data_IF_986973830846
#
_entry.id   IF_986973830846
#
_cell.length_a   1.000
_cell.length_b   1.000
_cell.length_c   1.000
_cell.angle_alpha   90.00
_cell.angle_beta   90.00
_cell.angle_gamma   90.00
#
_symmetry.space_group_name_H-M   'P 1'
#
loop_
_entity.id
_entity.type
_entity.pdbx_description
1 polymer ?
#
# COMPACT_ATOMS: atom_id res chain seq x y z
N UNK A 1 -12.21 -0.77 9.69
CA UNK A 1 -12.77 -2.42 10.00
C UNK A 1 -13.02 -3.22 8.98
N UNK A 2 -11.36 -4.17 9.23
CA UNK A 2 -11.64 -5.57 8.85
C UNK A 2 -12.56 -6.80 8.94
N UNK A 3 -13.89 -6.85 8.29
CA UNK A 3 -14.85 -8.03 8.32
C UNK A 3 -14.75 -9.18 7.76
N UNK A 4 -13.70 -10.10 7.10
CA UNK A 4 -13.83 -11.36 6.45
C UNK A 4 -14.84 -12.42 6.59
N UNK A 5 -15.04 -12.83 5.93
CA UNK A 5 -16.45 -13.89 5.88
C UNK A 5 -16.11 -15.14 4.89
N UNK A 6 -16.26 -16.24 4.72
CA UNK A 6 -16.43 -17.23 3.73
C UNK A 6 -17.46 -18.00 4.46
N UNK A 7 -18.30 -18.38 3.55
CA UNK A 7 -19.79 -19.21 3.87
C UNK A 7 -19.23 -20.45 2.50
N UNK A 8 -18.89 -21.48 2.99
CA UNK A 8 -18.25 -22.62 2.09
C UNK A 8 -19.54 -23.99 1.94
N UNK A 9 -19.95 -24.26 1.19
CA UNK A 9 -20.79 -25.41 1.34
C UNK A 9 -21.07 -26.82 0.64
N UNK A 10 -19.13 -26.93 0.48
CA UNK A 10 -18.84 -27.94 -0.85
C UNK A 10 -17.68 -28.78 0.13
N UNK A 11 -17.27 -29.80 0.05
CA UNK A 11 -16.78 -30.75 0.80
C UNK A 11 -15.06 -31.03 0.52
N UNK A 12 -14.81 -30.50 -1.00
CA UNK A 12 -13.19 -30.78 -1.45
C UNK A 12 -13.14 -29.41 -1.81
N UNK A 13 -12.79 -27.85 -0.99
CA UNK A 13 -12.16 -26.70 -1.29
C UNK A 13 -10.78 -26.70 -0.58
N UNK A 14 -10.26 -25.96 -0.78
CA UNK A 14 -8.99 -25.11 -0.35
C UNK A 14 -9.27 -23.40 -0.04
N UNK A 15 -9.68 -23.18 0.82
CA UNK A 15 -10.01 -21.61 0.92
C UNK A 15 -9.12 -20.75 2.17
N UNK A 16 -8.69 -19.72 1.49
CA UNK A 16 -8.03 -18.86 2.78
C UNK A 16 -8.49 -17.22 2.63
N UNK A 17 -8.83 -16.65 3.96
CA UNK A 17 -8.16 -15.54 3.65
C UNK A 17 -6.92 -14.54 4.64
N UNK A 18 -7.02 -13.95 4.53
CA UNK A 18 -5.67 -12.66 4.80
C UNK A 18 -5.98 -11.26 5.12
N UNK A 19 -5.88 -10.26 6.47
CA UNK A 19 -5.90 -9.39 6.11
C UNK A 19 -4.99 -8.62 7.16
N UNK A 20 -4.25 -7.91 7.02
CA UNK A 20 -3.04 -6.97 7.50
C UNK A 20 -3.47 -5.77 7.77
N UNK A 21 -2.88 -4.87 9.19
CA UNK A 21 -3.23 -3.40 8.81
C UNK A 21 -1.78 -2.80 9.64
N UNK A 22 -1.48 -1.86 9.36
CA UNK A 22 0.51 -1.51 9.91
C UNK A 22 0.23 0.13 9.52
N UNK A 23 1.56 0.68 10.52
CA UNK A 23 1.75 1.79 9.60
C UNK A 23 2.77 1.73 8.66
N UNK A 24 3.83 2.73 7.99
CA UNK A 24 4.75 2.62 7.58
C UNK A 24 5.92 2.71 8.36
N UNK A 25 6.83 1.59 8.17
CA UNK A 25 8.16 1.23 8.67
C UNK A 25 9.39 2.27 8.90
N UNK A 26 9.09 2.60 10.16
CA UNK A 26 10.24 3.55 10.55
C UNK A 26 11.93 3.32 10.26
N UNK A 27 12.14 2.02 9.68
CA UNK A 27 13.17 1.93 9.38
C UNK A 27 13.46 1.74 7.97
N UNK A 28 12.66 1.60 7.23
CA UNK A 28 12.57 1.90 5.56
C UNK A 28 12.48 3.13 5.37
N UNK A 29 12.10 3.94 6.32
CA UNK A 29 11.90 5.67 6.08
C UNK A 29 12.71 6.17 6.41
N UNK A 30 13.93 5.27 7.37
CA UNK A 30 14.90 6.23 7.80
C UNK A 30 15.93 5.70 7.03
N UNK A 31 15.76 4.71 6.31
CA UNK A 31 16.83 4.35 5.19
C UNK A 31 16.32 5.48 4.29
N UNK A 32 15.47 5.56 3.18
CA UNK A 32 15.27 6.18 2.13
C UNK A 32 15.69 7.65 2.88
N UNK A 33 15.79 7.91 3.67
CA UNK A 33 15.93 9.82 4.14
C UNK A 33 17.37 9.69 4.45
N UNK A 34 18.58 8.97 4.86
CA UNK A 34 19.72 8.30 5.23
C UNK A 34 21.02 8.64 3.15
N UNK A 35 19.31 8.59 2.35
CA UNK A 35 19.99 8.35 0.62
C UNK A 35 19.26 9.88 0.54
N UNK A 36 18.84 10.90 1.47
CA UNK A 36 18.94 12.16 0.55
C UNK A 36 17.26 12.48 0.26
N UNK A 37 16.17 11.56 0.44
CA UNK A 37 14.99 11.98 0.52
C UNK A 37 14.74 12.58 1.61
N UNK A 38 13.45 13.56 1.43
CA UNK A 38 12.78 14.32 2.47
C UNK A 38 11.85 13.49 3.05
N UNK A 39 11.29 13.84 4.27
CA UNK A 39 10.13 12.75 4.71
C UNK A 39 9.04 12.76 4.05
N UNK A 40 8.57 13.68 3.70
CA UNK A 40 7.32 13.38 2.31
C UNK A 40 7.21 13.02 1.41
N UNK A 41 8.81 13.01 0.25
CA UNK A 41 9.23 12.27 -0.96
C UNK A 41 9.23 11.27 -0.10
N UNK A 42 10.02 10.36 1.07
CA UNK A 42 10.11 8.73 1.15
C UNK A 42 8.62 8.23 1.46
N UNK A 43 7.71 8.89 2.65
CA UNK A 43 6.60 8.74 2.87
C UNK A 43 5.66 8.25 1.65
N UNK A 44 5.81 8.95 0.46
CA UNK A 44 4.81 9.16 -0.83
C UNK A 44 5.55 8.02 -1.72
N UNK A 45 6.64 7.50 -1.69
CA UNK A 45 7.15 6.59 -2.35
C UNK A 45 6.81 5.50 -1.84
N UNK A 46 7.21 5.01 -0.68
CA UNK A 46 6.36 3.71 0.02
C UNK A 46 4.73 3.52 -0.03
N UNK A 47 4.13 4.68 0.07
CA UNK A 47 2.76 4.49 0.07
C UNK A 47 2.80 4.42 -1.54
N UNK A 48 2.61 4.63 -2.52
CA UNK A 48 2.84 4.42 -4.18
C UNK A 48 3.38 3.31 -4.71
N UNK A 49 4.12 2.85 -3.88
CA UNK A 49 4.90 1.31 -3.86
C UNK A 49 3.60 0.47 -3.91
N UNK A 50 2.83 0.67 -2.63
CA UNK A 50 2.47 -0.18 -2.15
C UNK A 50 1.11 -0.49 -2.74
N UNK A 51 0.76 0.59 -3.35
CA UNK A 51 -0.77 0.51 -4.23
C UNK A 51 -0.05 0.09 -5.70
N UNK A 52 0.95 0.33 -6.06
CA UNK A 52 1.62 0.06 -7.50
C UNK A 52 1.60 -1.39 -7.95
N UNK A 53 1.68 -2.16 -6.87
CA UNK A 53 1.13 -3.89 -6.93
C UNK A 53 0.02 -4.22 -7.32
N UNK A 54 -0.63 -3.25 -6.87
CA UNK A 54 -2.18 -3.74 -7.34
C UNK A 54 -2.33 -2.64 -9.01
N UNK A 55 -1.94 -1.48 -8.97
CA UNK A 55 -2.36 -0.65 -10.18
C UNK A 55 -1.77 -1.31 -11.28
N UNK A 56 -0.62 -1.97 -11.04
CA UNK A 56 0.26 -3.15 -12.46
C UNK A 56 -0.01 -3.99 -12.76
N UNK A 57 -1.21 -4.40 -12.05
CA UNK A 57 -2.04 -6.09 -12.34
C UNK A 57 -3.00 -5.24 -13.43
N UNK A 58 -3.22 -3.90 -13.66
CA UNK A 58 -4.33 -3.49 -14.66
C UNK A 58 -4.30 -3.64 -16.46
N UNK A 59 -4.48 -4.13 -17.11
CA UNK A 59 -4.23 -4.74 -18.49
C UNK A 59 -3.85 -3.58 -19.38
N UNK A 60 -5.51 -3.02 -19.31
CA UNK A 60 -5.87 -2.06 -20.27
C UNK A 60 -4.26 -0.54 -19.94
N UNK A 61 -3.51 -0.33 -20.67
CA UNK A 61 -2.27 0.23 -20.33
C UNK A 61 -3.11 2.12 -20.18
N UNK A 62 -4.19 2.17 -20.50
CA UNK A 62 -4.50 4.05 -20.44
C UNK A 62 -5.60 4.03 -19.66
N UNK A 63 -5.89 2.77 -19.27
CA UNK A 63 -7.24 2.54 -17.52
C UNK A 63 -5.78 2.90 -16.27
N UNK A 64 -4.72 1.88 -16.76
CA UNK A 64 -3.82 1.84 -15.76
C UNK A 64 -3.04 3.28 -15.41
N UNK A 65 -2.57 3.83 -16.52
CA UNK A 65 -1.70 5.52 -16.23
C UNK A 65 -2.30 6.39 -15.80
N UNK A 66 -4.29 6.29 -16.18
CA UNK A 66 -5.23 7.33 -15.43
C UNK A 66 -5.13 6.84 -13.91
N UNK A 67 -4.94 5.53 -13.82
CA UNK A 67 -5.47 5.13 -12.65
C UNK A 67 -4.06 5.94 -11.76
N UNK A 68 -2.80 5.26 -11.77
CA UNK A 68 -1.83 5.84 -11.48
C UNK A 68 -1.53 7.46 -11.21
N UNK A 69 -2.12 8.22 -12.23
CA UNK A 69 -1.91 9.43 -11.88
C UNK A 69 -3.09 10.15 -10.80
N UNK A 70 -4.32 8.98 -11.14
CA UNK A 70 -5.23 9.79 -9.77
C UNK A 70 -4.40 9.26 -8.53
N UNK A 71 -4.19 8.24 -8.44
CA UNK A 71 -3.83 7.86 -6.90
C UNK A 71 -2.16 8.75 -6.83
N UNK A 72 -1.44 9.10 -7.70
CA UNK A 72 -0.16 10.02 -6.99
C UNK A 72 -1.05 10.95 -6.95
N UNK A 73 -2.15 12.18 -7.37
CA UNK A 73 -2.74 13.18 -7.05
C UNK A 73 -3.02 13.01 -5.20
N UNK A 74 -4.02 11.82 -5.23
CA UNK A 74 -4.35 11.93 -4.10
C UNK A 74 -3.61 11.41 -2.78
N UNK A 75 -2.47 10.99 -3.23
CA UNK A 75 -1.31 10.94 -1.86
C UNK A 75 -1.48 12.17 -1.02
N UNK A 76 -1.95 12.10 0.62
CA UNK A 76 -1.70 13.15 1.15
C UNK A 76 -0.38 13.82 2.02
N UNK A 77 0.25 14.91 1.57
CA UNK A 77 1.96 15.23 1.96
C UNK A 77 1.72 15.09 3.62
N UNK A 78 0.51 15.25 4.46
CA UNK A 78 0.60 15.31 5.68
C UNK A 78 1.88 13.98 6.50
N UNK A 79 2.52 14.42 7.29
CA UNK A 79 3.43 13.71 8.25
C UNK A 79 2.85 12.72 8.34
N UNK A 80 2.87 11.66 7.99
CA UNK A 80 1.87 10.46 8.14
C UNK A 80 2.64 9.98 9.58
N UNK A 81 1.52 9.74 10.76
CA UNK A 81 1.99 9.44 11.83
C UNK A 81 2.94 8.11 11.84
N UNK A 82 4.49 8.29 12.38
CA UNK A 82 5.70 6.64 12.21
C UNK A 82 5.39 6.07 13.34
N UNK A 83 4.87 5.28 12.91
CA UNK A 83 4.47 3.96 14.00
C UNK A 83 5.80 4.01 14.44
N UNK A 84 6.03 4.21 16.20
CA UNK A 84 6.83 3.79 16.97
C UNK A 84 6.91 2.46 17.15
N UNK A 85 8.01 1.41 16.62
CA UNK A 85 8.32 -0.08 16.44
C UNK A 85 7.97 0.11 18.04
N UNK A 86 7.03 -0.75 19.01
CA UNK A 86 7.41 -0.92 20.33
C UNK A 86 7.24 -2.72 20.29
#
# INVERSE_FOLDING_TARGET
>A
DSKPSLLIYADDVKCSHGATAGHIDADTLFYLRSRGLDLGAASRMLIHAFAGEIIDTVKPEPLRDYLDTTFSAAIPDKNIPIGAAR
#
